data_IF_311412866676
#
_entry.id   IF_311412866676
#
_cell.length_a   1.000
_cell.length_b   1.000
_cell.length_c   1.000
_cell.angle_alpha   90.00
_cell.angle_beta   90.00
_cell.angle_gamma   90.00
#
_symmetry.space_group_name_H-M   'P 1'
#
loop_
_entity.id
_entity.type
_entity.pdbx_description
1 polymer ?
#
# COMPACT_ATOMS: atom_id res chain seq x y z
N UNK A 1 -0.11 -1.14 5.26
CA UNK A 1 -0.75 -1.98 5.54
C UNK A 1 -2.52 -2.01 5.03
N UNK A 2 -3.02 -3.01 4.29
CA UNK A 2 -4.29 -2.67 3.92
C UNK A 2 -5.27 -3.78 4.81
N UNK A 3 -6.45 -2.86 5.44
CA UNK A 3 -6.85 -3.95 6.94
C UNK A 3 -7.52 -5.43 6.48
N UNK A 4 -7.88 -6.29 5.35
CA UNK A 4 -8.07 -7.78 4.88
C UNK A 4 -6.37 -8.59 5.16
N UNK A 5 -5.52 -7.74 4.99
CA UNK A 5 -4.18 -8.75 4.74
C UNK A 5 -3.65 -8.39 6.64
N UNK A 6 -3.96 -7.35 6.96
CA UNK A 6 -3.68 -6.77 8.59
C UNK A 6 -4.27 -8.39 9.68
N UNK A 7 -5.71 -8.48 9.20
CA UNK A 7 -6.06 -9.52 10.55
C UNK A 7 -5.48 -10.62 9.75
N UNK A 8 -4.60 -10.84 9.07
CA UNK A 8 -3.81 -12.31 8.76
C UNK A 8 -3.25 -12.03 9.67
N UNK A 9 -2.06 -11.22 9.55
CA UNK A 9 -0.67 -10.85 10.07
C UNK A 9 -1.20 -10.39 11.29
N UNK A 10 -2.06 -9.63 11.84
CA UNK A 10 -1.96 -9.51 13.17
C UNK A 10 -2.43 -11.13 14.08
N UNK A 11 -3.32 -11.50 13.24
CA UNK A 11 -3.64 -12.98 14.19
C UNK A 11 -2.18 -14.34 13.85
N UNK A 12 -1.45 -14.38 12.81
CA UNK A 12 -0.55 -14.73 12.94
C UNK A 12 0.46 -14.70 13.87
N UNK A 13 0.80 -13.70 14.53
CA UNK A 13 1.09 -13.11 15.73
C UNK A 13 0.77 -13.70 16.94
N UNK A 14 -0.51 -14.29 17.06
CA UNK A 14 -1.20 -14.58 18.03
C UNK A 14 -0.91 -16.15 18.62
N UNK A 15 -1.20 -17.28 17.74
CA UNK A 15 -0.84 -19.09 18.19
C UNK A 15 0.49 -18.65 17.87
N UNK A 16 1.30 -18.69 17.39
CA UNK A 16 2.89 -18.52 17.24
C UNK A 16 3.46 -18.13 18.51
N UNK A 17 2.66 -17.02 19.30
CA UNK A 17 2.84 -17.29 20.79
C UNK A 17 3.11 -18.18 22.04
N UNK A 18 2.47 -18.96 21.31
CA UNK A 18 2.21 -20.72 22.53
C UNK A 18 2.89 -21.69 22.11
N UNK A 19 3.50 -21.91 20.88
CA UNK A 19 3.97 -23.03 20.13
C UNK A 19 5.97 -22.46 19.99
N UNK A 20 6.30 -21.61 19.73
CA UNK A 20 7.76 -21.60 20.02
C UNK A 20 8.30 -20.93 21.59
N UNK A 21 8.63 -21.57 22.12
CA UNK A 21 8.86 -21.29 23.59
C UNK A 21 10.61 -20.48 24.11
N UNK A 22 11.20 -19.97 22.66
CA UNK A 22 12.11 -19.07 22.76
C UNK A 22 12.29 -17.66 21.76
N UNK A 23 10.99 -17.31 21.07
CA UNK A 23 11.11 -16.38 20.27
C UNK A 23 10.00 -15.15 20.68
N UNK A 24 10.25 -14.28 21.41
CA UNK A 24 9.11 -12.93 21.89
C UNK A 24 8.92 -12.31 20.86
N UNK A 25 8.00 -12.49 19.89
CA UNK A 25 7.49 -11.57 19.01
C UNK A 25 6.10 -11.05 19.80
N UNK A 26 5.28 -11.39 20.62
CA UNK A 26 3.82 -11.25 21.41
C UNK A 26 3.78 -9.81 22.01
N UNK A 27 4.99 -8.77 21.89
CA UNK A 27 4.83 -7.57 22.64
C UNK A 27 5.44 -6.69 22.67
N UNK A 28 6.37 -6.68 21.26
CA UNK A 28 7.15 -5.41 20.73
C UNK A 28 6.23 -4.32 19.65
N UNK A 29 6.31 -3.32 19.77
CA UNK A 29 5.72 -2.24 19.06
C UNK A 29 6.35 -2.25 17.73
N UNK A 30 5.87 -1.65 16.35
CA UNK A 30 6.28 -1.82 15.52
C UNK A 30 7.47 -0.83 15.73
N UNK A 31 9.14 -0.62 15.28
CA UNK A 31 9.98 -0.54 15.00
C UNK A 31 9.99 1.03 14.15
N UNK A 32 9.27 0.59 12.88
CA UNK A 32 9.17 1.77 11.54
C UNK A 32 7.54 2.34 11.92
N UNK A 33 7.16 3.43 11.21
CA UNK A 33 5.85 3.74 10.99
C UNK A 33 4.78 2.84 10.14
N UNK A 34 3.80 2.74 10.64
CA UNK A 34 2.71 1.66 9.98
C UNK A 34 1.70 2.42 9.98
N UNK A 35 0.83 2.28 8.39
CA UNK A 35 -0.08 3.15 8.26
C UNK A 35 -0.80 1.87 7.72
N UNK A 36 -2.26 1.99 8.28
CA UNK A 36 -3.46 1.53 7.91
C UNK A 36 -4.60 1.59 7.43
N UNK A 37 -4.91 1.40 6.36
CA UNK A 37 -6.11 2.09 5.68
C UNK A 37 -7.28 0.95 5.02
N UNK A 38 -8.36 1.48 5.70
CA UNK A 38 -9.44 0.59 6.19
C UNK A 38 -10.46 1.00 4.85
N UNK A 39 -10.65 0.36 3.40
CA UNK A 39 -11.09 0.65 2.24
C UNK A 39 -11.53 -0.45 0.94
N UNK A 40 -12.07 -1.40 1.60
CA UNK A 40 -12.10 -2.80 1.10
C UNK A 40 -13.20 -2.97 1.74
N UNK A 41 -13.61 -2.88 2.51
CA UNK A 41 -14.68 -3.24 3.31
C UNK A 41 -16.02 -3.07 3.01
N UNK A 42 -15.94 -1.80 2.43
CA UNK A 42 -17.73 -0.60 1.65
C UNK A 42 -17.95 -1.73 0.01
N UNK A 43 -18.86 -2.34 0.47
CA UNK A 43 -19.77 -2.96 -0.75
C UNK A 43 -20.70 -1.77 -1.07
N UNK A 44 -21.59 -1.92 -2.77
CA UNK A 44 -21.82 -1.38 -3.05
C UNK A 44 -23.61 -2.21 -3.62
N UNK A 45 -23.97 -1.83 -1.80
CA UNK A 45 -25.26 -2.51 -1.93
C UNK A 45 -26.61 -2.05 -2.53
N UNK A 46 -26.35 -0.36 -1.70
CA UNK A 46 -27.31 0.77 -2.89
C UNK A 46 -26.07 1.75 -3.51
N UNK A 47 -27.27 1.60 -5.02
CA UNK A 47 -26.69 2.87 -5.88
C UNK A 47 -27.24 3.73 -6.25
N UNK A 48 -27.26 5.12 -7.03
CA UNK A 48 -28.92 5.72 -8.07
C UNK A 48 -29.10 5.99 -6.99
N UNK A 49 -29.20 6.79 -5.65
CA UNK A 49 -29.84 7.35 -4.47
C UNK A 49 -29.38 8.28 -3.83
N UNK A 50 -29.54 9.54 -3.11
CA UNK A 50 -28.86 10.60 -3.22
C UNK A 50 -28.21 9.92 -1.37
N UNK A 51 -29.17 8.83 -1.00
CA UNK A 51 -28.90 8.32 1.07
C UNK A 51 -27.70 7.10 0.29
N UNK A 52 -27.17 7.05 -0.87
CA UNK A 52 -26.34 5.49 -1.10
C UNK A 52 -25.20 5.25 -0.34
N UNK A 53 -24.60 6.82 0.03
CA UNK A 53 -23.35 5.77 0.64
C UNK A 53 -23.41 6.29 1.86
N UNK A 54 -24.34 6.81 2.62
CA UNK A 54 -24.89 6.44 4.20
C UNK A 54 -25.15 5.14 4.26
N UNK A 55 -26.11 4.77 3.60
CA UNK A 55 -26.29 3.51 3.72
C UNK A 55 -25.54 2.20 3.45
N UNK A 56 -24.69 2.37 2.37
CA UNK A 56 -23.46 1.36 2.65
C UNK A 56 -22.67 1.40 3.52
N UNK A 57 -22.32 2.58 4.08
CA UNK A 57 -21.25 2.95 5.44
C UNK A 57 -21.87 2.50 6.49
N UNK A 58 -23.35 2.29 6.57
CA UNK A 58 -24.22 1.72 7.66
C UNK A 58 -23.79 0.14 7.30
N UNK A 59 -23.99 -0.46 6.78
CA UNK A 59 -24.12 -1.80 6.71
C UNK A 59 -22.60 -2.44 6.28
N UNK A 60 -21.99 -1.57 6.36
CA UNK A 60 -20.46 -2.00 6.71
C UNK A 60 -20.27 -1.81 7.73
N UNK A 61 -20.12 -1.11 8.30
CA UNK A 61 -20.60 -0.70 9.93
C UNK A 61 -21.39 -1.90 10.63
N UNK A 62 -22.07 -2.43 10.34
CA UNK A 62 -22.87 -4.07 10.88
C UNK A 62 -21.51 -5.19 10.48
N UNK A 63 -21.95 -4.89 9.43
CA UNK A 63 -20.95 -6.72 8.98
C UNK A 63 -19.74 -6.62 9.62
N UNK A 64 -19.07 -5.71 9.60
CA UNK A 64 -17.54 -5.46 9.95
C UNK A 64 -16.90 -4.93 11.79
N UNK A 65 -18.21 -4.79 12.69
CA UNK A 65 -18.14 -4.46 13.31
C UNK A 65 -16.88 -4.38 14.55
N UNK A 66 -17.09 -6.22 14.59
CA UNK A 66 -15.71 -7.03 15.54
C UNK A 66 -14.26 -6.69 14.84
N UNK A 67 -14.18 -6.48 14.03
CA UNK A 67 -12.91 -6.13 12.75
C UNK A 67 -12.11 -4.74 13.23
N UNK A 68 -13.50 -3.39 13.15
CA UNK A 68 -13.14 -2.26 13.36
C UNK A 68 -12.66 -1.88 14.82
N UNK A 69 -13.64 -2.79 15.87
CA UNK A 69 -13.49 -3.04 17.34
C UNK A 69 -11.47 -3.65 17.52
N UNK A 70 -11.68 -4.51 16.76
CA UNK A 70 -10.06 -4.96 17.31
C UNK A 70 -9.21 -4.26 16.40
N UNK A 71 -9.21 -3.51 15.24
CA UNK A 71 -8.13 -2.74 14.27
C UNK A 71 -8.25 -1.00 15.27
N UNK A 72 -9.28 -0.67 15.82
CA UNK A 72 -9.44 0.59 17.21
C UNK A 72 -8.59 0.09 18.34
N UNK A 73 -8.77 -0.85 18.66
CA UNK A 73 -7.87 -1.45 19.53
C UNK A 73 -6.14 -1.59 19.48
N UNK A 74 -6.22 -1.89 18.25
CA UNK A 74 -4.50 -2.05 18.17
C UNK A 74 -3.86 -0.63 17.53
N UNK A 75 -4.55 0.68 17.55
CA UNK A 75 -4.37 1.77 17.46
C UNK A 75 -4.11 2.22 18.56
N UNK A 76 -4.67 1.82 19.76
CA UNK A 76 -4.28 2.46 20.92
C UNK A 76 -3.11 1.26 21.53
N UNK A 77 -3.01 -0.06 21.40
CA UNK A 77 -2.45 -0.53 21.66
C UNK A 77 -0.52 -0.55 21.43
N UNK A 78 -0.70 0.20 20.16
CA UNK A 78 1.12 0.65 19.25
C UNK A 78 0.75 2.00 19.29
N UNK A 79 1.95 2.93 19.28
CA UNK A 79 2.40 4.02 19.51
C UNK A 79 2.67 4.37 17.97
N UNK A 80 3.62 3.57 17.06
CA UNK A 80 3.87 3.59 15.65
C UNK A 80 2.51 3.44 14.90
N UNK A 81 1.68 3.09 14.91
CA UNK A 81 0.70 2.74 14.11
C UNK A 81 -0.62 3.97 13.64
N UNK A 82 -1.09 4.22 12.31
CA UNK A 82 -1.96 4.88 12.30
C UNK A 82 -3.28 3.94 11.86
N UNK A 83 -4.41 4.48 12.22
CA UNK A 83 -5.35 3.67 11.55
C UNK A 83 -5.93 4.86 10.67
N UNK A 84 -6.05 4.92 9.16
CA UNK A 84 -7.63 5.85 8.84
C UNK A 84 -8.85 5.15 8.37
N UNK A 85 -9.56 5.79 8.68
CA UNK A 85 -10.65 4.44 9.23
C UNK A 85 -11.70 4.51 7.60
N UNK A 86 -12.55 4.11 7.71
CA UNK A 86 -13.47 3.35 6.50
C UNK A 86 -14.36 4.43 5.98
N UNK A 87 -14.17 4.73 4.78
CA UNK A 87 -14.76 5.78 4.14
C UNK A 87 -14.01 7.21 3.33
N UNK A 88 -12.45 7.16 4.30
CA UNK A 88 -11.73 8.27 3.57
C UNK A 88 -10.69 7.75 2.66
N UNK A 89 -11.12 7.43 2.02
CA UNK A 89 -10.51 6.68 0.72
C UNK A 89 -9.50 5.56 0.23
N UNK A 90 -9.18 5.27 -0.90
CA UNK A 90 -8.84 3.78 -1.37
C UNK A 90 -6.79 3.81 -0.86
N UNK A 91 -6.65 2.91 -0.29
CA UNK A 91 -5.05 3.32 0.31
C UNK A 91 -3.93 3.89 -0.44
N UNK A 92 -3.95 3.09 -2.09
CA UNK A 92 -3.07 4.05 -2.94
C UNK A 92 -2.78 5.38 -3.12
N UNK A 93 -4.62 5.66 -3.12
CA UNK A 93 -4.90 7.26 -3.51
C UNK A 93 -4.41 7.77 -1.93
N UNK A 94 -5.09 7.77 -0.48
CA UNK A 94 -4.56 8.16 0.69
C UNK A 94 -2.80 8.08 0.62
N UNK A 95 -2.42 7.15 0.19
CA UNK A 95 -0.68 6.64 0.18
C UNK A 95 -0.26 8.34 -0.57
N UNK A 96 -0.80 8.42 -2.07
CA UNK A 96 -0.02 9.62 -3.04
C UNK A 96 -0.15 10.91 -2.18
N UNK A 97 -1.73 11.08 -1.60
CA UNK A 97 -2.06 12.37 -1.21
C UNK A 97 -2.10 13.18 0.18
N UNK A 98 -1.38 12.03 1.00
CA UNK A 98 -1.29 12.33 2.17
C UNK A 98 -0.28 11.96 3.47
N UNK A 99 -0.31 10.19 2.92
CA UNK A 99 0.62 9.36 3.82
C UNK A 99 2.12 9.21 3.45
N UNK A 100 2.53 9.45 1.74
CA UNK A 100 3.98 9.69 1.19
C UNK A 100 4.97 11.09 1.30
N UNK A 101 5.70 10.80 1.90
CA UNK A 101 6.69 12.04 2.04
C UNK A 101 7.50 12.12 1.46
N UNK A 102 7.70 11.26 0.42
CA UNK A 102 9.34 11.08 -0.83
C UNK A 102 11.12 11.39 -0.05
N UNK A 103 10.79 12.57 1.43
CA UNK A 103 11.82 12.66 1.61
C UNK A 103 11.45 12.34 3.50
N UNK A 104 11.88 11.61 3.79
CA UNK A 104 12.39 11.54 5.85
C UNK A 104 13.17 12.01 6.12
N UNK A 105 13.26 13.01 7.43
CA UNK A 105 14.04 13.61 8.47
C UNK A 105 14.33 12.91 9.65
N UNK A 106 15.16 12.24 9.69
CA UNK A 106 15.38 11.43 10.97
C UNK A 106 16.69 12.01 11.60
N UNK A 107 16.82 12.33 13.06
CA UNK A 107 17.78 12.49 13.68
C UNK A 107 18.85 13.63 13.04
N UNK A 108 18.43 14.13 12.25
CA UNK A 108 19.13 15.48 11.21
C UNK A 108 19.88 14.49 9.87
N UNK A 109 19.11 13.72 9.28
CA UNK A 109 19.65 12.53 8.47
C UNK A 109 18.34 12.68 7.69
N UNK A 110 18.64 13.05 6.06
CA UNK A 110 17.74 12.98 5.23
C UNK A 110 17.86 11.67 4.21
N UNK A 111 16.87 11.27 4.47
CA UNK A 111 16.69 9.87 3.43
C UNK A 111 15.32 9.38 2.57
N UNK A 112 15.65 9.00 1.14
CA UNK A 112 14.51 9.29 0.46
C UNK A 112 13.38 7.86 1.12
N UNK A 113 12.23 8.33 0.95
CA UNK A 113 11.08 7.43 1.13
C UNK A 113 11.05 6.02 0.64
N UNK A 114 10.82 5.42 1.11
CA UNK A 114 10.07 3.61 0.69
C UNK A 114 9.58 3.31 1.54
N UNK A 115 8.58 2.18 0.54
CA UNK A 115 7.50 1.84 1.41
C UNK A 115 7.29 -0.17 1.32
N UNK A 116 6.77 -0.71 2.22
CA UNK A 116 6.27 -1.97 1.92
C UNK A 116 4.57 -2.22 2.21
N UNK A 117 4.23 -2.54 1.30
CA UNK A 117 2.69 -2.67 1.71
C UNK A 117 2.39 -4.05 1.81
N UNK A 118 1.18 -4.52 2.32
CA UNK A 118 1.00 -5.94 2.16
C UNK A 118 -0.62 -5.98 0.92
N UNK A 119 -0.39 -4.93 0.37
CA UNK A 119 -1.48 -4.84 -1.40
C UNK A 119 -0.19 -4.94 -2.47
N UNK A 120 -0.80 -5.41 -3.07
CA UNK A 120 0.22 -5.55 -4.27
C UNK A 120 0.52 -4.23 -5.63
N UNK A 121 -0.55 -3.56 -5.54
CA UNK A 121 -0.84 -1.83 -6.42
C UNK A 121 -0.01 -0.77 -5.18
N UNK A 122 0.79 -1.35 -4.09
CA UNK A 122 1.53 -0.20 -3.50
C UNK A 122 2.47 0.34 -4.40
N UNK A 123 2.92 -0.34 -5.57
CA UNK A 123 3.74 0.21 -6.77
C UNK A 123 2.98 1.67 -7.29
N UNK A 124 1.82 2.00 -7.14
CA UNK A 124 1.44 3.09 -7.13
C UNK A 124 2.14 4.32 -6.90
N UNK A 125 2.72 4.11 -5.85
CA UNK A 125 4.14 5.67 -5.04
C UNK A 125 4.79 5.40 -5.40
N UNK A 126 5.48 4.73 -6.44
CA UNK A 126 6.42 5.10 -7.80
C UNK A 126 6.28 5.98 -8.66
N UNK A 127 5.05 6.30 -8.97
CA UNK A 127 4.64 7.34 -9.85
C UNK A 127 5.25 8.58 -9.09
N UNK A 128 5.22 8.88 -7.71
CA UNK A 128 5.82 10.03 -6.66
C UNK A 128 7.44 9.92 -7.16
N UNK A 129 7.98 8.63 -7.13
CA UNK A 129 9.41 8.90 -7.04
C UNK A 129 9.49 8.11 -5.74
N UNK A 130 8.71 7.53 -5.00
CA UNK A 130 8.98 6.35 -3.58
C UNK A 130 9.31 5.26 -3.78
N UNK A 131 9.88 4.65 -3.81
CA UNK A 131 10.30 2.59 -4.43
C UNK A 131 9.74 2.76 -3.35
N UNK A 132 8.53 1.50 -3.48
CA UNK A 132 7.47 0.71 -3.41
C UNK A 132 6.88 -0.52 -4.01
N UNK A 133 6.54 -1.84 -2.99
CA UNK A 133 5.89 -2.78 -3.85
C UNK A 133 5.15 -3.89 -2.64
N UNK A 134 4.44 -4.30 -3.43
CA UNK A 134 3.73 -5.15 -2.46
C UNK A 134 4.64 -6.39 -2.27
N UNK A 135 4.06 -6.96 -0.72
CA UNK A 135 4.83 -8.20 -0.11
C UNK A 135 3.47 -9.02 0.76
N UNK A 136 4.17 -10.03 1.24
CA UNK A 136 3.40 -11.16 2.21
C UNK A 136 2.86 -10.09 3.37
N UNK A 137 1.87 -10.57 3.84
CA UNK A 137 1.76 -10.60 5.25
C UNK A 137 3.33 -10.73 6.38
N UNK A 138 4.04 -11.76 6.52
CA UNK A 138 4.70 -12.64 6.97
C UNK A 138 6.27 -11.25 6.80
N UNK A 139 6.53 -11.04 5.30
CA UNK A 139 7.38 -9.97 5.62
C UNK A 139 7.15 -8.84 5.55
N UNK A 140 5.77 -8.25 6.04
CA UNK A 140 5.14 -6.79 6.37
C UNK A 140 5.70 -7.14 7.70
N UNK A 141 5.15 -8.04 8.28
CA UNK A 141 5.76 -8.08 10.02
C UNK A 141 7.02 -8.21 10.25
N UNK A 142 7.89 -8.95 9.12
CA UNK A 142 9.31 -9.20 9.72
C UNK A 142 9.86 -7.75 9.30
N UNK A 143 9.50 -6.67 8.79
CA UNK A 143 9.34 -4.93 8.47
C UNK A 143 9.59 -4.16 9.33
N UNK A 144 8.20 -4.65 9.58
CA UNK A 144 7.98 -3.79 11.19
C UNK A 144 8.40 -3.98 12.31
N UNK A 145 9.15 -5.10 12.80
CA UNK A 145 10.06 -5.24 13.41
C UNK A 145 11.92 -5.14 12.98
N UNK A 146 12.02 -4.09 12.24
CA UNK A 146 13.29 -4.22 11.42
C UNK A 146 14.00 -5.13 10.78
N UNK A 147 13.68 -6.27 10.35
CA UNK A 147 14.59 -7.19 10.07
C UNK A 147 14.76 -6.55 8.55
N UNK A 148 15.75 -6.33 8.05
CA UNK A 148 16.00 -6.33 6.64
C UNK A 148 14.90 -7.29 5.85
N UNK A 149 14.33 -6.94 4.56
CA UNK A 149 14.14 -7.71 3.63
C UNK A 149 15.04 -8.38 3.17
N UNK A 150 15.73 -9.60 2.38
CA UNK A 150 16.12 -10.34 1.96
C UNK A 150 15.30 -10.21 0.20
N UNK A 151 16.55 -9.76 -0.68
CA UNK A 151 15.86 -9.78 -2.16
C UNK A 151 17.35 -10.37 -3.21
N UNK A 152 16.85 -11.02 -4.33
CA UNK A 152 18.07 -10.78 -5.27
C UNK A 152 18.10 -9.36 -5.89
N UNK A 153 19.39 -8.90 -6.30
CA UNK A 153 19.14 -7.68 -6.84
C UNK A 153 18.61 -8.11 -8.22
N UNK A 154 17.59 -6.96 -8.20
CA UNK A 154 16.86 -6.89 -9.50
C UNK A 154 17.38 -6.45 -10.89
N UNK A 155 17.63 -7.08 -12.16
CA UNK A 155 18.03 -6.54 -13.35
C UNK A 155 16.48 -5.37 -13.48
N UNK A 156 17.00 -4.34 -13.88
CA UNK A 156 16.60 -2.92 -14.39
C UNK A 156 16.05 -2.89 -15.89
N UNK A 157 14.66 -2.41 -16.00
CA UNK A 157 14.66 -2.49 -17.18
C UNK A 157 14.35 -1.09 -17.96
N UNK A 158 15.01 -0.08 -18.54
CA UNK A 158 14.58 1.28 -19.32
C UNK A 158 13.28 1.49 -19.36
N UNK A 159 12.38 1.78 -19.57
CA UNK A 159 11.34 2.35 -20.37
C UNK A 159 11.02 3.65 -20.97
N UNK A 160 11.99 3.67 -22.28
CA UNK A 160 11.73 5.15 -23.29
C UNK A 160 10.07 5.73 -23.67
N UNK A 161 9.96 6.67 -22.50
CA UNK A 161 9.01 7.50 -23.13
C UNK A 161 9.09 8.65 -23.84
N UNK A 162 8.89 8.65 -25.68
CA UNK A 162 9.28 9.64 -26.18
C UNK A 162 7.92 10.63 -27.00
N UNK A 163 7.58 11.45 -27.61
CA UNK A 163 6.65 12.23 -28.25
C UNK A 163 5.53 12.43 -27.19
N UNK A 164 4.35 13.00 -28.10
CA UNK A 164 2.97 13.63 -27.00
C UNK A 164 2.20 12.81 -27.07
N UNK A 165 0.77 12.29 -26.41
CA UNK A 165 -0.02 11.99 -26.24
C UNK A 165 -1.40 12.73 -27.25
N UNK A 166 -1.96 11.70 -28.03
CA UNK A 166 -2.95 12.70 -29.13
C UNK A 166 -4.17 12.83 -28.27
N UNK A 167 -4.71 14.02 -28.64
CA UNK A 167 -6.04 14.85 -28.13
C UNK A 167 -6.97 13.73 -28.33
N UNK A 168 -7.35 13.65 -26.80
CA UNK A 168 -8.23 12.28 -26.33
C UNK A 168 -8.05 10.86 -26.03
N UNK A 169 -6.43 11.15 -26.34
CA UNK A 169 -6.18 9.83 -25.92
C UNK A 169 -5.71 9.95 -24.04
N UNK A 170 -6.85 9.06 -23.01
CA UNK A 170 -6.24 9.27 -21.95
C UNK A 170 -5.22 8.55 -20.78
N UNK A 171 -5.32 8.74 -19.72
CA UNK A 171 -4.15 8.44 -18.89
C UNK A 171 -4.14 6.50 -18.95
N UNK A 172 -5.84 5.84 -18.96
CA UNK A 172 -5.84 5.00 -18.76
C UNK A 172 -5.88 4.09 -20.64
N UNK A 173 -5.94 4.73 -21.31
CA UNK A 173 -5.07 4.78 -23.00
C UNK A 173 -3.73 4.42 -22.43
N UNK A 174 -2.64 4.86 -22.43
CA UNK A 174 -1.17 4.93 -21.79
C UNK A 174 -1.10 3.51 -21.27
N UNK A 175 -1.37 3.16 -19.66
CA UNK A 175 -1.02 2.58 -18.79
C UNK A 175 -1.55 1.20 -19.45
N UNK A 176 -2.58 0.78 -20.07
CA UNK A 176 -3.17 -0.16 -21.06
C UNK A 176 -2.20 -0.85 -22.30
N UNK A 177 -1.82 0.35 -22.74
CA UNK A 177 -0.73 0.00 -23.50
C UNK A 177 0.78 -0.47 -23.43
N UNK A 178 0.95 0.45 -22.10
CA UNK A 178 2.44 -0.01 -21.42
C UNK A 178 2.51 -1.46 -20.93
N UNK A 179 1.20 -1.65 -20.09
CA UNK A 179 1.04 -3.12 -19.48
C UNK A 179 1.34 -4.20 -20.80
N UNK A 180 0.65 -3.87 -22.05
CA UNK A 180 0.47 -4.65 -22.71
C UNK A 180 1.86 -5.07 -23.21
N UNK A 181 2.94 -4.09 -23.37
CA UNK A 181 4.27 -4.18 -24.54
C UNK A 181 4.94 -4.70 -23.29
N UNK A 182 4.82 -4.18 -21.95
CA UNK A 182 5.43 -5.03 -20.45
C UNK A 182 5.41 -6.76 -20.43
N UNK A 183 4.23 -6.70 -20.53
CA UNK A 183 3.79 -8.44 -20.39
C UNK A 183 4.06 -9.15 -21.29
N UNK A 184 4.30 -8.56 -22.60
CA UNK A 184 5.01 -8.84 -23.88
C UNK A 184 6.24 -9.06 -23.83
N UNK A 185 7.15 -8.08 -22.98
CA UNK A 185 8.26 -8.37 -22.89
C UNK A 185 9.06 -9.27 -22.10
N UNK A 186 8.09 -9.35 -20.82
CA UNK A 186 8.67 -10.06 -19.23
C UNK A 186 9.38 -9.58 -18.49
N UNK A 187 8.51 -9.04 -17.49
CA UNK A 187 9.02 -7.84 -16.51
C UNK A 187 9.45 -8.92 -15.21
N UNK A 188 8.89 -10.07 -15.28
CA UNK A 188 8.83 -10.55 -13.81
C UNK A 188 10.03 -11.04 -13.29
N UNK A 189 10.17 -10.32 -11.92
CA UNK A 189 11.50 -10.34 -10.79
C UNK A 189 12.54 -9.25 -11.39
N UNK A 190 12.13 -7.88 -12.50
CA UNK A 190 12.87 -7.11 -12.38
C UNK A 190 12.52 -6.01 -12.17
N UNK A 191 13.03 -4.50 -12.06
CA UNK A 191 12.15 -3.24 -11.95
C UNK A 191 11.74 -2.70 -13.42
N UNK A 192 10.89 -1.55 -13.53
CA UNK A 192 11.21 -1.17 -14.83
C UNK A 192 11.02 0.41 -14.39
N UNK A 193 11.50 1.17 -14.95
CA UNK A 193 12.15 2.40 -14.80
C UNK A 193 12.14 3.04 -15.79
N UNK A 194 11.13 4.16 -15.78
CA UNK A 194 10.27 5.06 -16.80
C UNK A 194 11.63 6.14 -17.00
N UNK A 195 11.55 6.64 -18.13
CA UNK A 195 12.79 7.59 -18.72
C UNK A 195 12.14 7.91 -19.94
N UNK A 196 13.05 9.31 -20.45
CA UNK A 196 12.63 9.60 -21.53
C UNK A 196 12.22 11.39 -21.95
N UNK A 197 11.73 11.74 -22.89
CA UNK A 197 11.25 13.03 -23.12
C UNK A 197 9.99 13.50 -23.25
N UNK A 198 9.41 12.91 -23.21
CA UNK A 198 7.90 12.43 -23.09
C UNK A 198 6.67 13.68 -22.58
N UNK A 199 6.08 14.70 -22.66
CA UNK A 199 6.00 16.07 -22.63
C UNK A 199 4.24 15.60 -22.06
N UNK A 200 3.99 15.51 -21.11
CA UNK A 200 2.61 15.30 -20.84
C UNK A 200 2.30 16.58 -20.18
N UNK A 201 2.83 17.51 -20.36
CA UNK A 201 2.10 18.72 -20.14
C UNK A 201 2.38 19.87 -21.21
N UNK A 202 1.70 20.06 -21.86
CA UNK A 202 1.34 21.71 -22.04
C UNK A 202 1.15 22.56 -20.86
N UNK A 203 1.89 23.92 -21.23
CA UNK A 203 1.90 24.66 -19.39
C UNK A 203 0.40 25.38 -19.50
#
# INVERSE_FOLDING_TARGET
>A
MQHFTTFATAVHGSPSCQLLGSFSIGSSPPQVPVDLVVDHSVQVDVARTEDAVQKNMELEFERNKERFAFLKWGSYAFNNMLIVPPGSGIIHQVNLEYLGRVVFESDGIRHPDSVLGTDSHTTMIDGLGIAGWGVGGIEAEAAMLKQPMTMVLPGVIGFELSGKLRNGVTATDLVLTVTQMLRKHGVVGKFVEFHGKASYLEP
#
